data_IF_224355665967
#
_entry.id   IF_224355665967
#
_cell.length_a   1.000
_cell.length_b   1.000
_cell.length_c   1.000
_cell.angle_alpha   90.00
_cell.angle_beta   90.00
_cell.angle_gamma   90.00
#
_symmetry.space_group_name_H-M   'P 1'
#
loop_
_entity.id
_entity.type
_entity.pdbx_description
1 polymer ?
#
# COMPACT_ATOMS: atom_id res chain seq x y z
N UNK A 1 53.70 0.31 4.46
CA UNK A 1 52.14 0.81 4.72
C UNK A 1 51.78 -0.78 5.71
N UNK A 2 51.48 -0.78 6.88
CA UNK A 2 51.21 -2.03 8.17
C UNK A 2 50.17 -2.61 7.55
N UNK A 3 50.57 -3.74 7.16
CA UNK A 3 49.39 -4.74 6.84
C UNK A 3 47.91 -5.16 7.48
N UNK A 4 47.92 -4.79 9.03
CA UNK A 4 47.08 -4.82 10.33
C UNK A 4 46.20 -3.12 10.28
N UNK A 5 46.24 -2.53 9.73
CA UNK A 5 45.49 -0.92 9.56
C UNK A 5 45.27 -0.90 8.51
N UNK A 6 45.40 -1.89 7.06
CA UNK A 6 44.81 -2.31 5.44
C UNK A 6 43.62 -3.02 5.94
N UNK A 7 43.59 -3.96 6.98
CA UNK A 7 42.46 -5.01 7.09
C UNK A 7 41.49 -4.71 7.72
N UNK A 8 42.03 -3.95 8.83
CA UNK A 8 41.06 -3.56 9.38
C UNK A 8 40.19 -2.12 8.71
N UNK A 9 40.50 -0.81 7.77
CA UNK A 9 39.90 -0.13 7.43
C UNK A 9 38.97 -1.36 5.95
N UNK A 10 39.62 -2.51 5.49
CA UNK A 10 38.73 -3.16 4.68
C UNK A 10 37.54 -3.63 5.32
N UNK A 11 37.63 -4.04 6.60
CA UNK A 11 36.89 -4.99 7.06
C UNK A 11 35.29 -3.73 7.75
N UNK A 12 36.06 -2.54 8.34
CA UNK A 12 34.76 -1.57 8.66
C UNK A 12 34.09 -1.16 7.30
N UNK A 13 34.75 -0.78 6.40
CA UNK A 13 34.31 -0.44 4.96
C UNK A 13 33.00 -1.77 4.61
N UNK A 14 33.36 -2.64 4.51
CA UNK A 14 32.77 -4.17 4.34
C UNK A 14 31.37 -4.60 5.17
N UNK A 15 31.29 -3.96 6.62
CA UNK A 15 30.19 -4.05 7.37
C UNK A 15 29.66 -3.26 7.12
N UNK A 16 30.10 -1.53 6.94
CA UNK A 16 29.62 -0.52 6.44
C UNK A 16 28.17 -1.16 4.89
N UNK A 17 28.90 -1.06 4.07
CA UNK A 17 28.78 -1.74 3.16
C UNK A 17 27.22 -2.64 3.14
N UNK A 18 27.55 -3.77 4.03
CA UNK A 18 26.71 -4.84 4.07
C UNK A 18 25.01 -4.05 5.28
N UNK A 19 25.25 -3.20 5.88
CA UNK A 19 24.29 -3.20 6.40
C UNK A 19 23.88 -1.89 5.48
N UNK A 20 24.35 -1.23 5.01
CA UNK A 20 23.53 -0.34 3.99
C UNK A 20 22.64 -1.33 2.85
N UNK A 21 23.27 -2.39 2.10
CA UNK A 21 22.69 -3.12 1.28
C UNK A 21 21.49 -4.20 2.12
N UNK A 22 21.50 -4.62 3.36
CA UNK A 22 20.73 -4.78 4.01
C UNK A 22 19.13 -4.31 4.40
N UNK A 23 19.98 -2.30 4.99
CA UNK A 23 18.78 -1.81 4.71
C UNK A 23 17.72 -1.00 3.86
N UNK A 24 18.92 -1.58 2.56
CA UNK A 24 18.19 -1.09 0.94
C UNK A 24 17.07 -2.38 0.30
N UNK A 25 17.88 -3.37 1.11
CA UNK A 25 16.69 -4.79 0.88
C UNK A 25 15.20 -5.34 1.66
N UNK A 26 15.48 -4.67 3.06
CA UNK A 26 14.60 -4.78 3.60
C UNK A 26 13.50 -3.38 3.09
N UNK A 27 14.11 -2.40 3.03
CA UNK A 27 12.98 -0.82 2.19
C UNK A 27 12.29 -1.31 0.90
N UNK A 28 13.13 -1.97 -0.03
CA UNK A 28 12.16 -3.05 -0.82
C UNK A 28 11.67 -3.65 -0.93
N UNK A 29 12.06 -4.52 -0.09
CA UNK A 29 10.87 -5.94 0.55
C UNK A 29 9.62 -5.16 1.18
N UNK A 30 9.89 -4.13 2.19
CA UNK A 30 8.48 -3.54 2.25
C UNK A 30 7.73 -2.86 1.77
N UNK A 31 8.20 -1.65 1.09
CA UNK A 31 7.71 -1.26 -0.04
C UNK A 31 6.58 -2.19 -0.57
N UNK A 32 7.32 -2.97 -1.92
CA UNK A 32 6.77 -4.24 -2.41
C UNK A 32 5.43 -5.03 -1.67
N UNK A 33 5.45 -5.55 -0.31
CA UNK A 33 4.74 -5.65 0.83
C UNK A 33 3.50 -4.83 0.72
N UNK A 34 3.95 -3.81 0.99
CA UNK A 34 2.77 -2.73 1.50
C UNK A 34 2.20 -2.52 0.13
N UNK A 35 2.61 -2.43 -1.33
CA UNK A 35 1.93 -2.23 -2.46
C UNK A 35 0.72 -3.27 -2.79
N UNK A 36 1.03 -4.49 -2.50
CA UNK A 36 0.63 -5.67 -2.33
C UNK A 36 -0.65 -5.69 -1.71
N UNK A 37 -0.03 -5.45 -0.11
CA UNK A 37 -1.29 -4.91 0.27
C UNK A 37 -2.70 -4.00 0.40
N UNK A 38 -1.95 -2.91 0.05
CA UNK A 38 -2.77 -1.69 -0.68
C UNK A 38 -3.78 -2.12 -1.93
N UNK A 39 -3.03 -3.28 -2.71
CA UNK A 39 -3.80 -3.82 -4.03
C UNK A 39 -5.21 -4.20 -3.56
N UNK A 40 -4.64 -5.30 -2.63
CA UNK A 40 -5.97 -6.35 -1.82
C UNK A 40 -7.12 -5.61 -1.05
N UNK A 41 -6.48 -4.44 -0.20
CA UNK A 41 -7.60 -3.73 0.64
C UNK A 41 -8.10 -2.87 -0.29
N UNK A 42 -7.88 -2.31 -1.47
CA UNK A 42 -8.47 -2.15 -2.73
C UNK A 42 -9.50 -2.88 -3.45
N UNK A 43 -9.31 -3.98 -3.52
CA UNK A 43 -10.02 -4.84 -4.25
C UNK A 43 -10.99 -5.47 -3.08
N UNK A 44 -11.10 -5.28 -2.04
CA UNK A 44 -11.94 -5.64 -1.04
C UNK A 44 -12.96 -4.57 -0.91
N UNK A 45 -12.35 -3.52 -0.79
CA UNK A 45 -13.37 -2.33 -0.65
C UNK A 45 -13.91 -2.60 -1.91
N UNK A 46 -13.55 -2.87 -3.30
CA UNK A 46 -14.49 -2.91 -4.25
C UNK A 46 -15.69 -3.73 -4.02
N UNK A 47 -15.08 -5.10 -4.01
CA UNK A 47 -16.50 -6.09 -3.11
C UNK A 47 -17.26 -5.43 -2.04
N UNK A 48 -16.80 -4.90 -1.33
CA UNK A 48 -17.79 -4.12 -0.03
C UNK A 48 -18.74 -3.32 -0.99
N UNK A 49 -18.51 -2.19 -2.19
CA UNK A 49 -18.99 -1.68 -2.76
C UNK A 49 -19.92 -2.43 -3.70
N UNK A 50 -19.38 -3.30 -4.19
CA UNK A 50 -20.77 -4.38 -5.20
C UNK A 50 -21.50 -5.10 -4.52
N UNK A 51 -21.04 -5.37 -3.29
CA UNK A 51 -22.14 -6.49 -2.52
C UNK A 51 -23.57 -5.54 -2.10
N UNK A 52 -23.81 -4.17 -2.58
CA UNK A 52 -25.40 -3.28 -1.82
C UNK A 52 -24.69 -2.90 -0.35
N UNK A 53 -23.58 -2.70 0.37
CA UNK A 53 -23.04 -2.60 1.52
C UNK A 53 -23.35 -0.80 1.82
N UNK A 54 -23.63 -0.31 2.54
CA UNK A 54 -23.74 1.09 2.40
C UNK A 54 -22.09 1.86 2.29
N UNK A 55 -21.98 2.75 1.36
CA UNK A 55 -20.62 3.12 1.30
C UNK A 55 -19.70 3.62 2.52
N UNK A 56 -20.51 4.42 3.71
CA UNK A 56 -19.76 4.90 4.69
C UNK A 56 -19.23 3.05 5.60
N UNK A 57 -19.84 1.91 5.72
CA UNK A 57 -19.27 1.14 6.11
C UNK A 57 -18.15 0.41 5.37
N UNK A 58 -18.17 0.11 4.52
CA UNK A 58 -17.09 -0.26 3.24
C UNK A 58 -15.41 1.06 3.47
N UNK A 59 -15.92 2.12 3.43
CA UNK A 59 -14.66 3.27 3.57
C UNK A 59 -14.30 3.06 5.22
N UNK A 60 -14.87 2.93 6.52
CA UNK A 60 -14.60 3.06 8.10
C UNK A 60 -13.94 1.66 8.18
N UNK A 61 -14.28 0.52 7.41
CA UNK A 61 -13.39 -0.47 7.68
C UNK A 61 -11.79 -0.68 7.09
N UNK A 62 -12.01 -0.24 5.36
CA UNK A 62 -10.77 0.49 5.07
C UNK A 62 -10.15 1.22 5.82
N UNK A 63 -10.68 1.99 6.06
CA UNK A 63 -9.85 3.49 7.11
C UNK A 63 -9.08 2.66 8.55
N UNK A 64 -9.80 1.62 8.74
CA UNK A 64 -9.54 0.46 9.92
C UNK A 64 -8.15 -0.27 9.71
N UNK A 65 -8.19 -0.58 8.35
CA UNK A 65 -6.88 -1.59 8.08
C UNK A 65 -6.21 -0.78 7.93
N UNK A 66 -6.02 0.60 7.07
CA UNK A 66 -5.11 1.43 6.64
C UNK A 66 -3.81 2.08 8.20
N UNK A 67 -5.19 2.13 9.19
CA UNK A 67 -4.58 2.67 10.02
C UNK A 67 -3.86 1.97 10.77
N UNK A 68 -4.23 0.42 10.55
CA UNK A 68 -3.42 -0.38 11.36
C UNK A 68 -2.49 -0.68 10.92
N UNK A 69 -1.87 -0.43 9.73
CA UNK A 69 -0.60 -0.58 8.67
C UNK A 69 -0.03 0.52 8.65
N UNK A 70 -0.76 2.03 8.73
CA UNK A 70 -0.24 3.47 8.82
C UNK A 70 0.94 3.82 9.96
N UNK A 71 1.69 3.16 9.55
CA UNK A 71 2.69 3.06 10.74
C UNK A 71 3.56 4.64 11.05
N UNK A 72 3.47 5.59 9.86
CA UNK A 72 3.53 6.65 9.77
C UNK A 72 2.95 7.95 9.83
N UNK A 73 1.34 7.57 10.23
CA UNK A 73 0.24 8.57 10.34
C UNK A 73 -0.20 9.05 9.35
N UNK A 74 0.50 8.43 7.89
CA UNK A 74 0.10 9.76 6.55
C UNK A 74 -1.16 9.54 6.23
N UNK A 75 -1.56 11.02 5.47
CA UNK A 75 -2.92 11.18 5.39
C UNK A 75 -3.14 10.23 4.34
N UNK A 76 -4.51 9.39 4.43
CA UNK A 76 -4.59 8.72 3.49
C UNK A 76 -6.39 9.20 3.07
N UNK A 77 -6.42 9.28 1.45
CA UNK A 77 -7.64 9.67 0.87
C UNK A 77 -8.74 8.74 0.32
N UNK A 78 -9.39 8.12 0.69
CA UNK A 78 -10.49 6.87 0.29
C UNK A 78 -11.27 7.24 -0.55
N UNK A 79 -11.31 7.25 -2.16
CA UNK A 79 -12.72 7.58 -2.72
C UNK A 79 -13.23 6.28 -3.31
N UNK A 80 -14.28 6.28 -2.88
CA UNK A 80 -15.29 5.10 -3.78
C UNK A 80 -16.66 6.01 -4.46
N UNK A 81 -16.43 4.94 -5.64
CA UNK A 81 -17.40 5.68 -6.43
C UNK A 81 -18.54 4.79 -7.24
N UNK A 82 -19.65 4.33 -7.54
CA UNK A 82 -20.33 3.67 -7.80
C UNK A 82 -21.67 3.74 -8.65
N UNK A 83 -21.07 3.82 -10.17
CA UNK A 83 -21.60 4.01 -11.47
C UNK A 83 -22.28 2.66 -12.22
N UNK A 84 -22.97 2.81 -13.30
CA UNK A 84 -24.07 1.76 -13.74
C UNK A 84 -22.82 1.04 -14.24
N UNK A 85 -22.91 -0.24 -13.49
CA UNK A 85 -22.21 -1.69 -14.08
C UNK A 85 -21.03 -1.77 -13.56
N UNK A 86 -20.54 -0.80 -12.39
CA UNK A 86 -19.12 -0.70 -11.96
C UNK A 86 -18.95 0.06 -10.79
N UNK A 87 -18.15 -0.61 -9.62
CA UNK A 87 -17.92 0.15 -8.55
C UNK A 87 -15.64 0.44 -8.49
N UNK A 88 -15.64 1.35 -8.20
CA UNK A 88 -14.38 1.80 -8.27
C UNK A 88 -14.17 2.19 -6.88
N UNK A 89 -13.01 1.68 -6.66
CA UNK A 89 -12.53 2.21 -5.25
C UNK A 89 -10.91 3.04 -5.66
N UNK A 90 -10.76 4.18 -5.30
CA UNK A 90 -9.46 4.62 -5.30
C UNK A 90 -8.84 5.28 -4.11
N UNK A 91 -7.56 4.66 -3.56
CA UNK A 91 -6.71 4.96 -2.22
C UNK A 91 -5.92 5.45 -2.47
N UNK A 92 -5.53 6.56 -2.20
CA UNK A 92 -4.59 7.64 -2.26
C UNK A 92 -3.69 8.30 -0.96
N UNK A 93 -2.14 7.48 -0.81
CA UNK A 93 -1.26 8.07 0.88
C UNK A 93 -0.49 9.21 -0.12
N UNK A 94 -0.82 10.26 0.93
CA UNK A 94 0.63 10.97 0.75
C UNK A 94 1.69 10.68 1.70
N UNK A 95 2.57 10.79 0.70
CA UNK A 95 3.73 10.81 1.72
C UNK A 95 4.85 12.20 1.22
N UNK A 96 4.76 13.04 2.58
CA UNK A 96 5.44 14.31 2.27
C UNK A 96 6.65 14.50 1.36
N UNK A 97 6.87 15.74 0.47
CA UNK A 97 5.95 16.18 -0.30
C UNK A 97 6.03 15.99 -1.93
N UNK A 98 6.89 14.94 -2.34
CA UNK A 98 6.65 14.33 -3.82
C UNK A 98 6.29 12.95 -4.15
N UNK A 99 5.72 11.95 -3.13
CA UNK A 99 5.82 10.99 -3.51
C UNK A 99 4.34 10.41 -2.87
N UNK A 100 3.33 10.48 -4.48
CA UNK A 100 2.09 9.61 -3.78
C UNK A 100 1.82 8.58 -4.47
N UNK A 101 1.10 7.59 -3.79
CA UNK A 101 1.08 6.02 -4.28
C UNK A 101 -0.43 5.75 -4.24
N UNK A 102 -0.47 5.65 -6.03
CA UNK A 102 -2.43 5.79 -5.88
C UNK A 102 -2.58 4.62 -6.69
N UNK A 103 -3.61 3.89 -5.88
CA UNK A 103 -4.20 2.70 -6.05
C UNK A 103 -5.44 2.62 -6.54
N UNK A 104 -6.09 2.25 -7.59
CA UNK A 104 -7.17 2.21 -8.67
C UNK A 104 -7.76 0.89 -8.75
N UNK A 105 -8.68 0.32 -7.78
CA UNK A 105 -8.84 -0.97 -8.63
C UNK A 105 -10.82 -0.72 -9.20
N UNK A 106 -11.01 -1.05 -10.73
CA UNK A 106 -12.35 -0.96 -11.33
C UNK A 106 -12.62 -2.94 -10.87
N UNK A 107 -14.26 -2.70 -10.91
CA UNK A 107 -14.59 -4.08 -10.58
C UNK A 107 -16.12 -3.80 -11.22
N UNK A 108 -16.34 -4.99 -11.91
CA UNK A 108 -18.01 -4.89 -13.39
C UNK A 108 -18.63 -5.39 -12.11
N UNK A 109 -19.71 -4.46 -11.80
CA UNK A 109 -20.69 -5.01 -10.75
C UNK A 109 -21.53 -6.56 -11.50
N UNK A 110 -22.12 -7.03 -10.99
CA UNK A 110 -22.96 -8.15 -11.23
C UNK A 110 -24.09 -7.78 -12.21
N UNK A 111 -24.68 -8.21 -13.05
CA UNK A 111 -25.80 -7.63 -13.59
C UNK A 111 -26.76 -7.53 -12.21
N UNK A 112 -27.88 -6.29 -12.24
CA UNK A 112 -28.87 -5.92 -11.04
C UNK A 112 -29.73 -7.19 -12.29
N UNK A 113 -30.60 -8.73 -11.05
CA UNK A 113 -31.05 -9.51 -11.36
C UNK A 113 -32.73 -8.25 -11.27
N UNK A 114 -32.67 -7.97 -12.26
CA UNK A 114 -33.86 -7.12 -12.57
C UNK A 114 -35.23 -8.01 -12.76
N UNK A 115 -36.07 -7.73 -12.11
CA UNK A 115 -37.42 -9.00 -12.16
C UNK A 115 -37.48 -10.31 -12.42
N UNK A 116 -37.86 -11.27 -11.25
CA UNK A 116 -39.21 -12.21 -10.88
C UNK A 116 -40.10 -11.65 -10.48
#
# INVERSE_FOLDING_TARGET
MNKKGQIMIEAVISISLIVITIAMLISITYLSSFKTWMTHVAYEATICLAEDRPKNTCEKKIEREIKLVNFFSYPVEIQTSRSEGHAITKISIEFLPRHHLKVSQELPLPPKSSDL
#
